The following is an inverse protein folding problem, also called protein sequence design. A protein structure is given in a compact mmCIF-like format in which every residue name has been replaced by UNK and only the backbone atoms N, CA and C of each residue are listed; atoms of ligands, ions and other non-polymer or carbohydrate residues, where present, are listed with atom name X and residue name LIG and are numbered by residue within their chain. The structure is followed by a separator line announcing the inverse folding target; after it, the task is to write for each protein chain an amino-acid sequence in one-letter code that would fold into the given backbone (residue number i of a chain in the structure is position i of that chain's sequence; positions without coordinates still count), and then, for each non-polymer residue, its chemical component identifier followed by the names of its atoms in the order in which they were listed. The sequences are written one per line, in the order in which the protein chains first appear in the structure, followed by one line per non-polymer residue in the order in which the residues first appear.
data_IF_256633335402
#
_entry.id   IF_256633335402
#
_cell.length_a   1.000
_cell.length_b   1.000
_cell.length_c   1.000
_cell.angle_alpha   90.00
_cell.angle_beta   90.00
_cell.angle_gamma   90.00
#
_symmetry.space_group_name_H-M   'P 1'
#
loop_
_entity.id
_entity.type
_entity.pdbx_description
1 polymer ?
#
# COMPACT_ATOMS: atom_id res chain seq x y z
N UNK A 1 -64.58 22.89 41.01
CA UNK A 1 -64.07 22.94 42.21
C UNK A 1 -62.38 22.53 42.48
N UNK A 2 -62.05 23.49 43.07
CA UNK A 2 -60.67 23.54 44.16
C UNK A 2 -58.95 22.94 43.21
N UNK A 3 -58.42 23.69 42.90
CA UNK A 3 -57.09 24.22 43.62
C UNK A 3 -56.41 23.65 45.14
N UNK A 4 -55.11 23.60 45.33
CA UNK A 4 -53.76 23.57 44.91
C UNK A 4 -52.81 23.18 46.07
N UNK A 5 -51.45 23.37 45.63
CA UNK A 5 -50.44 23.37 46.59
C UNK A 5 -49.94 21.40 46.66
N UNK A 6 -48.32 21.33 46.82
CA UNK A 6 -46.59 22.11 47.39
C UNK A 6 -46.05 22.08 46.24
N UNK A 7 -44.98 22.63 45.99
CA UNK A 7 -43.82 23.17 47.31
C UNK A 7 -43.24 21.74 47.81
N UNK A 8 -41.81 22.22 48.54
CA UNK A 8 -40.64 23.19 47.80
C UNK A 8 -39.06 21.52 48.38
N UNK A 9 -38.57 21.97 47.61
CA UNK A 9 -37.24 22.99 48.52
C UNK A 9 -35.90 23.11 47.34
N UNK A 10 -35.31 24.05 48.02
CA UNK A 10 -33.79 24.80 47.21
C UNK A 10 -33.13 23.96 47.90
N UNK A 11 -31.77 24.22 47.44
CA UNK A 11 -30.03 24.03 47.84
C UNK A 11 -29.34 24.59 47.16
N UNK A 12 -28.39 25.77 47.84
CA UNK A 12 -27.61 26.78 47.50
C UNK A 12 -26.37 26.43 48.53
N UNK A 13 -25.35 27.04 48.05
CA UNK A 13 -24.01 27.25 48.59
C UNK A 13 -23.57 26.46 48.59
N UNK A 14 -21.90 26.92 47.75
CA UNK A 14 -20.54 26.89 47.82
C UNK A 14 -20.06 27.91 48.85
N UNK A 15 -19.14 27.62 49.59
CA UNK A 15 -17.87 28.29 49.85
C UNK A 15 -16.71 27.60 49.85
N UNK A 16 -15.66 27.90 49.14
CA UNK A 16 -14.18 28.20 49.30
C UNK A 16 -13.13 26.54 49.99
N UNK A 17 -12.14 26.28 50.09
CA UNK A 17 -10.63 26.48 49.41
C UNK A 17 -9.74 26.95 50.32
N UNK A 18 -8.95 25.87 51.24
CA UNK A 18 -7.64 26.22 51.37
C UNK A 18 -6.67 25.43 51.35
N UNK A 19 -5.68 25.66 51.65
CA UNK A 19 -4.01 25.22 50.74
C UNK A 19 -3.55 23.93 52.17
N UNK A 20 -2.97 23.02 50.96
CA UNK A 20 -1.37 22.40 51.54
C UNK A 20 -0.72 21.70 52.65
N UNK A 21 -0.20 20.80 52.30
CA UNK A 21 1.15 20.58 52.95
C UNK A 21 1.60 19.23 52.14
N UNK A 22 3.10 19.00 52.11
CA UNK A 22 3.59 18.01 52.16
C UNK A 22 4.29 17.28 53.05
N UNK A 23 4.86 15.84 52.90
CA UNK A 23 5.57 14.94 53.90
C UNK A 23 7.16 15.52 53.22
N UNK A 24 8.10 16.01 53.94
CA UNK A 24 9.55 15.35 53.83
C UNK A 24 10.34 14.65 54.80
N UNK A 25 11.40 14.41 54.16
CA UNK A 25 12.61 13.34 54.89
C UNK A 25 12.80 12.24 54.68
N UNK A 26 14.10 11.95 54.03
CA UNK A 26 15.33 11.81 54.78
C UNK A 26 16.35 12.04 54.57
N UNK A 27 17.46 12.44 54.97
CA UNK A 27 18.78 13.35 54.88
C UNK A 27 19.72 12.28 54.36
N UNK A 28 21.05 12.55 53.62
CA UNK A 28 22.21 12.28 54.51
C UNK A 28 23.35 13.81 54.40
N UNK A 29 24.42 13.61 54.97
CA UNK A 29 24.54 14.79 55.61
C UNK A 29 25.84 15.76 54.74
N UNK A 30 26.15 16.97 54.77
CA UNK A 30 26.70 17.83 54.62
C UNK A 30 29.01 17.14 54.38
N UNK A 31 29.73 17.53 53.68
CA UNK A 31 31.14 18.21 54.25
C UNK A 31 31.37 19.34 53.38
N UNK A 32 32.33 20.65 53.85
CA UNK A 32 33.12 21.33 53.17
C UNK A 32 34.05 21.68 54.39
N UNK A 33 35.15 22.65 54.05
CA UNK A 33 35.82 23.64 52.25
C UNK A 33 36.74 22.87 52.02
N UNK A 34 38.06 23.07 51.44
CA UNK A 34 38.41 25.07 51.27
C UNK A 34 39.61 24.77 50.81
N UNK A 35 40.02 25.83 50.45
CA UNK A 35 41.60 26.44 50.25
C UNK A 35 41.30 26.62 48.31
N UNK A 36 41.84 27.89 47.78
CA UNK A 36 42.65 29.09 47.84
C UNK A 36 43.43 28.74 46.52
N UNK A 37 43.50 29.80 45.87
CA UNK A 37 44.04 31.32 45.87
C UNK A 37 44.04 31.55 44.50
N UNK A 38 43.77 33.11 44.42
CA UNK A 38 44.76 34.22 43.26
C UNK A 38 45.12 33.86 41.97
N UNK A 39 44.87 34.31 41.34
CA UNK A 39 45.25 35.93 41.10
C UNK A 39 44.51 36.84 39.27
N UNK A 40 44.19 37.63 39.29
CA UNK A 40 44.48 39.05 37.70
C UNK A 40 43.25 38.35 36.82
N UNK A 41 43.53 39.75 36.31
CA UNK A 41 42.53 40.04 34.98
C UNK A 41 43.12 40.39 33.46
N UNK A 42 43.18 41.39 32.48
CA UNK A 42 42.96 41.14 31.41
C UNK A 42 43.59 41.47 30.30
N UNK A 43 43.03 41.70 28.83
CA UNK A 43 42.58 41.23 27.96
C UNK A 43 43.34 41.29 26.79
N UNK A 44 43.04 41.49 25.31
CA UNK A 44 42.00 41.54 24.44
C UNK A 44 42.30 40.77 22.92
N UNK A 45 40.74 40.35 22.21
CA UNK A 45 41.02 41.15 21.01
C UNK A 45 40.62 39.82 20.32
N UNK A 46 39.41 40.45 19.58
CA UNK A 46 38.90 39.85 17.91
C UNK A 46 39.51 38.24 17.42
N UNK A 47 38.45 37.86 16.39
CA UNK A 47 37.81 38.47 15.18
C UNK A 47 36.36 37.27 15.27
N UNK A 48 35.43 38.14 15.12
CA UNK A 48 34.00 37.88 14.05
C UNK A 48 34.48 37.21 12.83
N UNK A 49 34.29 36.36 12.34
CA UNK A 49 33.78 35.79 10.86
C UNK A 49 32.52 35.80 10.55
N UNK A 50 31.70 36.71 9.56
CA UNK A 50 30.77 36.34 8.69
C UNK A 50 31.36 36.35 7.44
N UNK A 51 29.99 36.73 6.29
CA UNK A 51 30.14 37.41 4.90
C UNK A 51 30.14 35.85 3.90
N UNK A 52 29.02 35.00 3.76
CA UNK A 52 28.72 35.51 2.40
C UNK A 52 29.18 34.68 1.13
N UNK A 53 28.43 34.26 0.19
CA UNK A 53 27.68 34.58 -1.46
C UNK A 53 28.30 33.25 -2.45
N UNK A 54 27.04 33.27 -2.90
CA UNK A 54 26.96 32.80 -4.28
C UNK A 54 26.80 31.09 -4.73
N UNK A 55 25.63 30.83 -4.99
CA UNK A 55 25.48 29.21 -5.58
C UNK A 55 23.96 29.00 -5.68
N UNK A 56 23.57 29.85 -6.95
CA UNK A 56 22.40 29.52 -7.97
C UNK A 56 22.19 28.24 -9.30
N UNK A 57 21.02 28.19 -9.53
CA UNK A 57 20.54 26.80 -10.48
C UNK A 57 20.61 25.77 -9.49
N UNK A 58 19.68 24.93 -9.87
CA UNK A 58 18.36 24.78 -10.75
C UNK A 58 17.25 23.92 -10.45
N UNK A 59 16.11 24.33 -10.97
CA UNK A 59 14.88 23.38 -11.01
C UNK A 59 14.95 22.37 -11.88
N UNK A 60 14.84 20.99 -11.06
CA UNK A 60 14.74 19.99 -12.28
C UNK A 60 13.90 19.14 -11.38
N UNK A 61 12.29 18.85 -11.86
CA UNK A 61 11.45 18.32 -11.73
C UNK A 61 11.52 16.37 -12.44
N UNK A 62 12.52 15.90 -11.59
CA UNK A 62 12.67 14.48 -12.29
C UNK A 62 11.55 13.54 -12.04
N UNK A 63 10.63 13.52 -13.01
CA UNK A 63 9.42 12.69 -13.02
C UNK A 63 9.45 12.35 -14.69
N UNK A 64 10.38 11.83 -15.29
CA UNK A 64 10.31 11.00 -17.05
C UNK A 64 11.97 10.76 -16.23
N UNK A 65 11.92 9.05 -16.87
CA UNK A 65 13.30 8.62 -17.37
C UNK A 65 13.03 7.23 -17.03
N UNK A 66 12.24 5.84 -17.84
CA UNK A 66 12.04 4.36 -17.87
C UNK A 66 11.89 4.19 -19.35
N UNK A 67 12.71 4.53 -20.31
CA UNK A 67 12.89 3.67 -21.57
C UNK A 67 13.99 3.67 -22.37
N UNK A 68 14.92 2.71 -22.21
CA UNK A 68 15.86 2.00 -23.11
C UNK A 68 15.44 2.17 -24.01
N UNK A 69 16.05 2.36 -25.27
CA UNK A 69 15.55 2.18 -26.95
C UNK A 69 16.99 2.06 -27.14
N UNK A 70 18.02 0.72 -27.54
CA UNK A 70 19.11 0.81 -28.39
C UNK A 70 19.20 -0.64 -29.31
N UNK A 71 18.46 -1.75 -29.79
CA UNK A 71 18.92 -2.63 -30.40
C UNK A 71 17.79 -2.45 -31.52
N UNK A 72 18.97 -3.20 -32.71
CA UNK A 72 18.18 -2.61 -33.85
C UNK A 72 18.53 -4.36 -35.03
N UNK A 73 17.20 -4.78 -35.34
CA UNK A 73 17.36 -5.72 -36.53
C UNK A 73 16.35 -5.56 -37.36
N UNK A 74 16.43 -6.05 -38.71
CA UNK A 74 15.75 -5.76 -39.49
C UNK A 74 14.73 -5.65 -40.42
N UNK A 75 14.24 -4.55 -41.24
CA UNK A 75 12.87 -4.92 -42.16
C UNK A 75 13.16 -6.25 -43.35
N UNK A 76 11.79 -6.69 -43.36
CA UNK A 76 11.13 -7.45 -43.93
C UNK A 76 10.42 -7.34 -44.98
N UNK A 77 10.39 -6.65 -46.23
CA UNK A 77 8.92 -6.26 -47.22
C UNK A 77 8.32 -7.47 -47.64
N UNK A 78 7.11 -7.43 -47.77
CA UNK A 78 6.35 -8.47 -48.03
C UNK A 78 5.12 -7.87 -48.36
N UNK A 79 5.24 -7.71 -49.86
CA UNK A 79 3.88 -6.73 -50.76
C UNK A 79 2.73 -7.24 -50.98
N UNK A 80 1.56 -6.91 -50.66
CA UNK A 80 0.61 -7.41 -51.13
C UNK A 80 0.00 -7.91 -51.85
N UNK A 81 -0.88 -8.40 -52.88
CA UNK A 81 -1.81 -8.88 -53.74
C UNK A 81 -3.19 -9.23 -53.60
N UNK A 82 -4.27 -8.54 -53.87
CA UNK A 82 -5.56 -8.78 -53.80
C UNK A 82 -6.17 -9.65 -54.00
N UNK A 83 -7.43 -10.50 -53.53
CA UNK A 83 -8.30 -11.68 -53.66
C UNK A 83 -9.33 -11.75 -55.05
N UNK A 84 -9.64 -12.87 -55.29
CA UNK A 84 -10.60 -13.14 -56.31
C UNK A 84 -12.19 -13.54 -55.74
N UNK A 85 -13.13 -12.57 -55.79
CA UNK A 85 -14.31 -13.53 -55.21
C UNK A 85 -15.04 -14.51 -56.56
N UNK A 86 -15.59 -15.33 -55.91
CA UNK A 86 -16.66 -16.18 -56.82
C UNK A 86 -17.52 -17.51 -56.42
N UNK A 87 -18.47 -17.36 -55.82
CA UNK A 87 -19.57 -18.11 -56.66
C UNK A 87 -20.01 -19.35 -56.00
N UNK A 88 -21.35 -20.13 -55.14
CA UNK A 88 -21.85 -21.36 -55.17
C UNK A 88 -22.65 -21.23 -55.55
N UNK A 89 -23.51 -22.37 -55.88
CA UNK A 89 -23.53 -23.91 -55.22
C UNK A 89 -24.28 -24.98 -56.07
N UNK A 90 -23.76 -26.10 -55.64
CA UNK A 90 -24.67 -27.38 -55.41
C UNK A 90 -24.70 -28.03 -54.32
N UNK A 91 -25.74 -28.47 -54.38
CA UNK A 91 -26.17 -29.95 -53.52
C UNK A 91 -26.05 -30.98 -53.72
N UNK A 92 -25.84 -32.51 -52.60
CA UNK A 92 -26.73 -33.42 -52.83
C UNK A 92 -26.22 -33.87 -51.51
N UNK A 93 -27.02 -34.92 -50.99
CA UNK A 93 -27.45 -35.89 -49.79
C UNK A 93 -26.97 -37.23 -49.81
N UNK A 94 -26.65 -37.62 -48.56
CA UNK A 94 -26.61 -39.44 -48.54
C UNK A 94 -26.26 -39.50 -46.90
N UNK A 95 -26.91 -39.54 -46.08
CA UNK A 95 -26.34 -40.77 -44.74
C UNK A 95 -27.00 -42.33 -45.01
N UNK A 96 -27.04 -42.76 -44.08
CA UNK A 96 -25.46 -43.40 -43.04
C UNK A 96 -25.33 -44.89 -43.17
N UNK A 97 -24.67 -44.94 -42.33
CA UNK A 97 -23.84 -47.01 -42.25
C UNK A 97 -23.32 -46.42 -40.48
N UNK A 98 -23.74 -47.36 -39.55
CA UNK A 98 -22.79 -47.92 -38.43
C UNK A 98 -22.24 -49.83 -38.82
N UNK A 99 -21.57 -50.14 -38.56
CA UNK A 99 -21.47 -51.25 -37.10
C UNK A 99 -20.65 -51.20 -36.31
N UNK A 100 -20.96 -51.69 -35.04
CA UNK A 100 -19.61 -52.51 -33.84
C UNK A 100 -20.18 -53.51 -33.46
N UNK A 101 -19.35 -54.58 -33.06
CA UNK A 101 -18.28 -54.41 -31.95
C UNK A 101 -17.22 -55.31 -31.98
N UNK A 102 -16.50 -54.56 -30.64
CA UNK A 102 -15.22 -55.68 -29.61
C UNK A 102 -14.89 -56.73 -30.13
N UNK A 103 -13.74 -57.46 -29.10
CA UNK A 103 -13.53 -58.03 -28.22
C UNK A 103 -12.28 -57.11 -27.12
N UNK A 104 -12.36 -57.75 -25.79
CA UNK A 104 -11.85 -57.51 -25.11
C UNK A 104 -10.20 -58.38 -24.46
N UNK A 105 -9.08 -57.78 -24.06
CA UNK A 105 -8.40 -58.53 -23.41
C UNK A 105 -7.22 -57.36 -22.15
N UNK A 106 -7.84 -58.33 -21.10
CA UNK A 106 -7.23 -58.22 -19.49
C UNK A 106 -5.50 -57.92 -19.31
N UNK A 107 -5.32 -57.22 -18.32
CA UNK A 107 -4.70 -56.91 -16.86
C UNK A 107 -2.97 -57.35 -17.02
N UNK A 108 -2.13 -57.19 -16.13
CA UNK A 108 -2.21 -55.89 -14.97
C UNK A 108 -1.31 -55.10 -14.80
N UNK A 109 -1.33 -54.39 -13.87
CA UNK A 109 -0.17 -53.41 -12.99
C UNK A 109 1.04 -52.76 -13.15
N UNK A 110 1.46 -52.24 -12.57
CA UNK A 110 1.35 -51.03 -11.51
C UNK A 110 2.09 -50.00 -11.04
N UNK A 111 1.17 -48.80 -10.64
CA UNK A 111 1.63 -47.53 -9.72
C UNK A 111 2.51 -46.43 -10.39
N UNK A 112 1.86 -45.50 -9.77
CA UNK A 112 3.02 -44.28 -10.05
C UNK A 112 1.32 -42.83 -10.04
N UNK A 113 1.47 -41.71 -8.77
CA UNK A 113 0.45 -41.10 -8.87
C UNK A 113 0.46 -39.87 -9.75
N UNK A 114 -0.28 -40.08 -11.15
CA UNK A 114 -1.19 -38.69 -11.40
C UNK A 114 -1.65 -37.91 -10.11
N UNK A 115 -1.31 -36.94 -9.83
CA UNK A 115 -2.05 -35.99 -8.81
C UNK A 115 -3.02 -35.28 -10.01
N UNK A 116 -4.27 -35.73 -9.90
CA UNK A 116 -5.71 -35.77 -10.96
C UNK A 116 -6.48 -34.15 -10.08
N UNK A 117 -5.72 -32.96 -10.55
CA UNK A 117 -6.25 -31.78 -9.96
C UNK A 117 -6.93 -31.28 -11.30
N UNK A 118 -8.52 -31.39 -11.84
CA UNK A 118 -9.04 -30.90 -12.86
C UNK A 118 -9.26 -29.58 -12.62
N UNK A 119 -8.25 -28.61 -13.24
CA UNK A 119 -8.58 -27.77 -14.44
C UNK A 119 -8.04 -27.87 -15.24
N UNK A 120 -8.98 -28.14 -16.17
CA UNK A 120 -8.43 -28.07 -17.86
C UNK A 120 -8.46 -26.45 -17.88
N UNK A 121 -6.70 -26.22 -17.50
CA UNK A 121 -6.50 -24.60 -18.67
C UNK A 121 -4.78 -25.14 -19.43
N UNK A 122 -5.21 -24.11 -20.06
CA UNK A 122 -3.59 -24.68 -20.52
C UNK A 122 -2.12 -24.26 -19.62
N UNK A 123 -1.24 -24.89 -19.36
CA UNK A 123 0.05 -24.81 -18.57
C UNK A 123 -0.10 -23.09 -18.50
N UNK A 124 -0.17 -22.35 -17.52
CA UNK A 124 0.53 -21.02 -17.54
C UNK A 124 1.64 -20.20 -18.82
N UNK A 125 2.97 -21.26 -18.12
CA UNK A 125 3.62 -20.90 -19.01
C UNK A 125 3.78 -21.34 -20.37
N UNK A 126 2.52 -21.48 -20.92
CA UNK A 126 2.01 -21.65 -22.02
C UNK A 126 1.53 -20.65 -23.07
N UNK A 127 0.99 -19.64 -21.88
CA UNK A 127 0.30 -18.19 -22.04
C UNK A 127 1.15 -17.68 -21.78
N UNK A 128 1.91 -17.58 -20.65
CA UNK A 128 2.80 -16.53 -20.25
C UNK A 128 4.11 -16.76 -20.31
N UNK A 129 5.22 -15.77 -20.14
CA UNK A 129 6.67 -16.52 -20.10
C UNK A 129 7.09 -16.69 -18.65
N UNK A 130 7.47 -17.83 -18.55
CA UNK A 130 8.23 -18.28 -17.14
C UNK A 130 9.91 -18.18 -17.39
N UNK A 131 10.40 -17.44 -16.26
CA UNK A 131 12.13 -17.51 -16.11
C UNK A 131 12.50 -17.75 -14.64
N UNK A 132 12.54 -19.06 -14.56
CA UNK A 132 13.08 -19.24 -12.92
C UNK A 132 11.83 -19.20 -12.07
N UNK A 133 11.95 -18.49 -11.52
CA UNK A 133 10.71 -18.16 -10.32
C UNK A 133 9.97 -16.76 -10.90
N UNK A 134 10.38 -16.39 -11.59
CA UNK A 134 8.94 -14.93 -12.09
C UNK A 134 8.51 -15.40 -13.28
N UNK A 135 7.25 -15.52 -13.44
CA UNK A 135 5.87 -15.65 -14.38
C UNK A 135 5.88 -13.72 -14.79
N UNK A 136 5.92 -13.44 -16.69
CA UNK A 136 5.62 -12.65 -16.95
C UNK A 136 4.27 -12.96 -18.14
N UNK A 137 3.11 -12.21 -17.58
CA UNK A 137 1.71 -11.79 -18.21
C UNK A 137 1.79 -10.90 -18.88
N UNK A 138 2.42 -9.99 -19.28
CA UNK A 138 1.78 -8.18 -19.37
C UNK A 138 1.51 -8.77 -20.60
N UNK A 139 0.44 -7.27 -20.65
CA UNK A 139 -0.09 -7.21 -21.72
C UNK A 139 -0.28 -8.90 -23.21
N UNK A 140 -1.08 -9.33 -22.59
CA UNK A 140 -1.99 -10.90 -23.23
C UNK A 140 -3.24 -10.96 -22.99
N UNK A 141 -3.92 -9.42 -22.83
CA UNK A 141 -5.60 -9.79 -22.35
C UNK A 141 -6.05 -10.22 -21.44
N UNK A 142 -5.36 -10.92 -20.35
CA UNK A 142 -6.22 -11.93 -19.16
C UNK A 142 -7.28 -11.30 -18.57
N UNK A 143 -8.35 -11.88 -18.42
CA UNK A 143 -9.32 -11.45 -17.70
C UNK A 143 -9.40 -12.33 -16.52
N UNK A 144 -8.74 -13.15 -16.13
CA UNK A 144 -8.39 -13.46 -14.63
C UNK A 144 -6.76 -14.10 -14.43
N UNK A 145 -6.43 -14.31 -13.46
CA UNK A 145 -5.31 -14.76 -13.14
C UNK A 145 -5.27 -16.28 -13.46
N UNK A 146 -4.40 -16.98 -14.25
CA UNK A 146 -3.80 -18.48 -14.94
C UNK A 146 -3.68 -18.66 -13.53
N UNK A 147 -3.55 -20.69 -13.47
CA UNK A 147 -2.74 -21.31 -12.22
C UNK A 147 -1.82 -21.23 -12.25
N UNK A 148 -0.97 -20.64 -11.65
CA UNK A 148 0.59 -20.36 -11.00
C UNK A 148 1.35 -21.29 -10.67
N UNK A 149 2.47 -21.77 -11.02
CA UNK A 149 3.24 -22.31 -10.57
C UNK A 149 3.59 -22.76 -9.04
N UNK A 150 3.49 -23.54 -8.08
CA UNK A 150 3.86 -23.32 -7.09
C UNK A 150 5.63 -22.66 -6.10
N UNK A 151 6.38 -23.01 -7.41
CA UNK A 151 7.53 -21.91 -7.05
C UNK A 151 7.53 -20.22 -7.36
N UNK A 152 6.45 -19.76 -8.08
CA UNK A 152 6.74 -18.82 -8.53
C UNK A 152 6.88 -18.00 -7.14
N UNK A 153 8.02 -17.04 -7.49
CA UNK A 153 8.13 -16.07 -6.07
C UNK A 153 8.08 -13.96 -7.17
N UNK A 154 7.72 -13.93 -8.55
CA UNK A 154 7.59 -13.26 -9.01
C UNK A 154 6.38 -12.84 -10.02
N UNK A 155 5.30 -12.26 -9.86
CA UNK A 155 4.64 -12.23 -10.70
C UNK A 155 4.04 -10.75 -11.45
N UNK A 156 4.39 -10.43 -12.91
CA UNK A 156 4.09 -9.52 -13.15
C UNK A 156 2.86 -9.75 -13.99
N UNK A 157 1.98 -9.36 -14.51
CA UNK A 157 0.45 -9.64 -15.02
C UNK A 157 0.03 -7.98 -15.09
N UNK A 158 1.24 -6.77 -15.87
CA UNK A 158 0.62 -5.68 -15.89
C UNK A 158 -0.39 -5.27 -17.67
N UNK A 159 -1.26 -4.12 -17.74
CA UNK A 159 -2.11 -4.23 -18.90
C UNK A 159 -2.58 -5.20 -19.45
N UNK A 160 -3.62 -6.01 -18.59
CA UNK A 160 -4.58 -7.02 -18.56
C UNK A 160 -6.40 -6.38 -18.25
N UNK A 161 -6.79 -7.35 -18.77
CA UNK A 161 -8.30 -7.16 -17.94
C UNK A 161 -8.59 -7.92 -17.39
N UNK A 162 -8.09 -7.65 -15.86
CA UNK A 162 -8.34 -8.76 -15.11
C UNK A 162 -9.27 -7.54 -14.28
N UNK A 163 -10.56 -8.71 -14.04
CA UNK A 163 -11.84 -7.94 -12.98
C UNK A 163 -11.41 -8.00 -11.39
N UNK A 164 -11.11 -9.21 -11.24
CA UNK A 164 -11.21 -9.81 -9.52
C UNK A 164 -10.28 -10.32 -9.43
N UNK A 165 -9.70 -10.44 -8.08
CA UNK A 165 -8.61 -11.60 -7.64
C UNK A 165 -9.39 -12.52 -6.84
N UNK A 166 -9.66 -14.07 -6.77
CA UNK A 166 -10.13 -14.73 -6.22
C UNK A 166 -9.53 -15.29 -4.59
N UNK A 167 -9.77 -15.70 -3.71
CA UNK A 167 -8.97 -16.17 -2.67
C UNK A 167 -8.32 -17.85 -3.08
N UNK A 168 -8.40 -18.13 -4.80
CA UNK A 168 -7.90 -19.42 -5.02
C UNK A 168 -6.87 -19.07 -5.88
N UNK A 169 -6.75 -17.51 -6.75
CA UNK A 169 -5.89 -17.69 -7.21
C UNK A 169 -4.27 -17.50 -6.75
N UNK A 170 -3.64 -17.43 -5.51
CA UNK A 170 -2.53 -17.63 -4.69
C UNK A 170 -2.50 -18.45 -4.09
N UNK A 171 -3.66 -19.49 -4.19
CA UNK A 171 -3.77 -20.68 -3.03
C UNK A 171 -2.31 -21.70 -3.11
N UNK A 172 -1.06 -21.47 -2.15
CA UNK A 172 -0.67 -22.40 -1.64
C UNK A 172 1.15 -21.67 -2.72
N UNK A 173 1.07 -20.47 -2.82
CA UNK A 173 2.03 -19.93 -3.53
C UNK A 173 2.91 -19.18 -2.47
N UNK A 174 3.32 -20.52 -1.36
CA UNK A 174 3.84 -19.81 -0.19
C UNK A 174 5.45 -18.99 -0.59
N UNK A 175 5.93 -18.99 -2.05
CA UNK A 175 7.12 -18.35 -1.91
C UNK A 175 6.85 -17.17 -2.54
N UNK A 176 5.74 -16.30 -2.66
CA UNK A 176 5.55 -15.69 -3.72
C UNK A 176 5.87 -14.02 -3.02
N UNK A 177 7.03 -13.35 -3.44
CA UNK A 177 7.84 -12.25 -2.63
C UNK A 177 6.97 -11.01 -3.69
N UNK A 178 6.59 -11.03 -4.65
CA UNK A 178 6.31 -9.79 -5.38
C UNK A 178 4.68 -10.33 -6.80
N UNK A 179 3.97 -8.93 -6.34
CA UNK A 179 2.49 -9.10 -6.92
C UNK A 179 2.18 -8.07 -7.69
N UNK A 180 2.67 -7.99 -9.08
CA UNK A 180 2.05 -6.65 -10.05
C UNK A 180 1.60 -7.14 -11.02
N UNK A 181 0.12 -5.84 -10.62
CA UNK A 181 -1.23 -5.98 -11.11
C UNK A 181 -1.18 -4.84 -11.89
N UNK A 182 -0.74 -4.00 -12.33
CA UNK A 182 -0.66 -2.63 -12.54
C UNK A 182 -1.11 -2.28 -13.52
N UNK A 183 -2.46 -1.01 -13.96
CA UNK A 183 -3.19 -1.20 -15.28
C UNK A 183 -4.23 -2.22 -15.73
N UNK A 184 -4.98 -2.22 -14.92
CA UNK A 184 -6.05 -3.66 -14.83
C UNK A 184 -7.34 -3.07 -14.59
N UNK A 185 -8.56 -3.87 -14.81
CA UNK A 185 -9.40 -3.36 -14.08
C UNK A 185 -10.27 -3.91 -12.98
N UNK A 186 -9.06 -4.19 -12.05
CA UNK A 186 -9.66 -4.66 -10.75
C UNK A 186 -10.12 -4.05 -10.23
N UNK A 187 -11.72 -4.44 -9.53
CA UNK A 187 -12.68 -3.41 -8.92
C UNK A 187 -12.71 -4.01 -7.34
N UNK A 188 -12.09 -5.60 -7.53
CA UNK A 188 -12.24 -6.44 -6.05
C UNK A 188 -11.34 -7.11 -5.81
N UNK A 189 -10.84 -7.54 -4.67
CA UNK A 189 -9.81 -8.75 -4.68
C UNK A 189 -10.28 -9.58 -3.09
N UNK A 190 -10.43 -10.51 -2.73
CA UNK A 190 -11.35 -11.31 -1.67
C UNK A 190 -9.80 -11.34 -0.50
N UNK A 191 -10.90 -10.93 0.55
CA UNK A 191 -9.61 -10.79 1.28
C UNK A 191 -9.16 -11.78 2.14
N UNK A 192 -9.30 -12.91 1.46
CA UNK A 192 -8.16 -14.23 2.08
C UNK A 192 -7.13 -14.66 0.87
N UNK A 193 -7.56 -13.86 -0.33
CA UNK A 193 -6.40 -14.02 -1.39
C UNK A 193 -5.12 -13.58 -1.25
N UNK A 194 -4.73 -12.92 -0.55
CA UNK A 194 -3.34 -12.26 -0.34
C UNK A 194 -3.00 -12.40 1.38
N UNK A 195 -3.99 -12.58 2.54
CA UNK A 195 -3.83 -12.72 3.81
C UNK A 195 -2.66 -13.86 3.74
N UNK A 196 -2.60 -14.94 3.52
CA UNK A 196 -2.12 -16.35 3.48
C UNK A 196 -0.89 -16.63 2.58
N UNK A 197 -0.30 -15.18 2.03
CA UNK A 197 1.11 -15.40 1.67
C UNK A 197 1.79 -14.46 2.86
N UNK A 198 2.75 -15.59 2.73
CA UNK A 198 3.74 -15.41 4.56
C UNK A 198 4.91 -14.70 3.97
N UNK A 199 5.29 -14.92 2.57
CA UNK A 199 6.28 -14.33 1.37
C UNK A 199 6.20 -12.87 0.74
N UNK A 200 4.79 -12.47 1.26
CA UNK A 200 4.34 -11.40 0.08
C UNK A 200 5.40 -10.09 0.81
N UNK A 201 5.80 -9.25 0.27
CA UNK A 201 6.59 -8.15 0.50
C UNK A 201 6.05 -6.84 -0.34
N UNK A 202 6.02 -7.38 -1.94
CA UNK A 202 5.09 -6.02 -2.70
C UNK A 202 4.31 -6.46 -3.52
N UNK A 203 3.59 -5.04 -3.11
CA UNK A 203 1.93 -5.56 -3.85
C UNK A 203 1.49 -4.10 -4.73
N UNK A 204 1.79 -4.26 -6.07
CA UNK A 204 1.64 -3.16 -7.26
C UNK A 204 0.26 -3.74 -8.03
N UNK A 205 -0.43 -2.47 -7.69
CA UNK A 205 -2.14 -2.53 -7.96
C UNK A 205 -2.35 -0.70 -8.44
N UNK A 206 -1.62 -0.25 -8.70
CA UNK A 206 -1.32 0.76 -9.61
C UNK A 206 -2.44 0.92 -10.97
N UNK A 207 -3.18 2.19 -10.78
CA UNK A 207 -4.09 2.04 -11.95
C UNK A 207 -5.00 1.63 -11.95
N UNK A 208 -5.86 1.11 -11.20
CA UNK A 208 -7.27 -0.23 -11.11
C UNK A 208 -8.72 0.56 -10.73
N UNK A 209 -9.55 -0.16 -10.18
CA UNK A 209 -11.03 0.41 -9.80
C UNK A 209 -11.31 -0.26 -8.50
N UNK A 210 -10.34 -0.30 -7.62
CA UNK A 210 -10.27 -0.83 -6.23
C UNK A 210 -11.65 0.66 -5.61
N UNK A 211 -12.31 -0.21 -4.63
CA UNK A 211 -13.07 0.82 -3.86
C UNK A 211 -13.01 0.29 -2.49
N UNK A 212 -12.20 -0.29 -2.24
CA UNK A 212 -11.57 -0.92 -0.71
C UNK A 212 -10.47 -1.68 -1.26
N UNK A 213 -9.76 -1.73 -0.04
CA UNK A 213 -8.67 -2.68 0.05
C UNK A 213 -8.62 -3.81 1.15
N UNK A 214 -8.20 -4.94 0.30
CA UNK A 214 -7.93 -6.44 1.04
C UNK A 214 -7.49 -6.39 2.48
N UNK A 215 -7.59 -7.53 3.11
CA UNK A 215 -6.72 -7.92 4.39
C UNK A 215 -5.39 -8.26 3.63
N UNK A 216 -4.24 -7.19 4.22
CA UNK A 216 -2.89 -7.19 3.80
C UNK A 216 -2.44 -8.36 4.71
N UNK A 217 -0.99 -9.28 4.20
CA UNK A 217 -0.33 -10.14 5.02
C UNK A 217 0.96 -9.12 5.67
N UNK A 218 0.69 -9.14 7.23
CA UNK A 218 1.75 -9.13 7.92
C UNK A 218 3.24 -8.81 7.26
N UNK A 219 3.93 -9.37 6.07
CA UNK A 219 4.80 -9.37 5.30
C UNK A 219 5.19 -7.86 4.66
N UNK A 220 3.94 -7.60 3.95
CA UNK A 220 4.60 -6.37 3.53
C UNK A 220 5.09 -5.28 3.46
N UNK A 221 6.03 -4.78 2.71
CA UNK A 221 7.17 -3.95 2.57
C UNK A 221 6.97 -2.87 1.99
N UNK A 222 6.45 -3.01 0.63
CA UNK A 222 5.24 -1.99 0.13
C UNK A 222 4.50 -2.03 -0.48
N UNK A 223 3.65 -1.20 -0.82
CA UNK A 223 2.10 -1.28 -1.39
C UNK A 223 1.43 0.35 -2.16
N UNK A 224 1.65 0.09 -3.32
CA UNK A 224 1.24 1.20 -4.18
C UNK A 224 -0.43 1.06 -4.78
N UNK A 225 -1.25 1.60 -4.13
CA UNK A 225 -2.57 1.35 -4.81
C UNK A 225 -3.03 2.90 -5.13
N UNK A 226 -2.24 3.14 -6.14
CA UNK A 226 -2.44 4.50 -6.72
C UNK A 226 -3.62 4.64 -7.90
N UNK A 227 -3.84 5.57 -8.25
CA UNK A 227 -5.13 6.13 -9.27
C UNK A 227 -5.99 4.63 -9.24
N UNK A 228 -6.53 4.69 -7.87
CA UNK A 228 -8.06 3.77 -8.06
C UNK A 228 -8.92 4.68 -7.47
N UNK A 229 -10.00 3.86 -6.98
CA UNK A 229 -11.35 4.68 -6.65
C UNK A 229 -11.66 4.30 -4.83
N UNK A 230 -10.21 4.22 -4.29
CA UNK A 230 -10.30 4.12 -3.24
C UNK A 230 -11.18 4.92 -1.78
N UNK A 231 -12.08 4.58 -1.30
CA UNK A 231 -12.90 5.69 -0.29
C UNK A 231 -12.31 4.99 1.30
N UNK A 232 -12.16 6.32 2.03
CA UNK A 232 -11.90 5.99 3.65
C UNK A 232 -12.54 4.73 4.32
N UNK A 233 -14.20 4.23 3.95
CA UNK A 233 -14.71 3.99 4.04
C UNK A 233 -14.59 2.34 3.83
N UNK A 234 -13.69 2.31 2.65
CA UNK A 234 -13.27 1.03 2.10
C UNK A 234 -11.50 0.52 2.65
N UNK A 235 -11.42 1.20 3.57
CA UNK A 235 -9.92 1.21 4.58
C UNK A 235 -11.16 0.59 5.68
N UNK A 236 -10.42 -0.62 6.35
CA UNK A 236 -10.87 -1.01 7.40
C UNK A 236 -9.60 0.09 8.55
N UNK A 237 -10.68 0.58 9.96
CA UNK A 237 -10.13 0.86 11.21
C UNK A 237 -8.50 0.23 11.43
N UNK A 238 -6.97 0.70 11.67
CA UNK A 238 -6.08 -0.20 11.77
C UNK A 238 -5.36 -1.46 10.58
N UNK A 239 -6.26 -0.76 9.72
CA UNK A 239 -5.27 -2.31 8.97
C UNK A 239 -4.06 -1.95 8.47
N UNK A 240 -3.61 -1.06 8.66
CA UNK A 240 -1.90 -0.73 8.69
C UNK A 240 -1.32 -0.53 9.86
N UNK A 241 -2.07 -1.07 10.97
CA UNK A 241 -1.53 -0.36 12.72
C UNK A 241 -0.53 -1.88 12.66
N UNK A 242 -1.01 -3.34 12.44
CA UNK A 242 0.03 -4.67 12.39
C UNK A 242 0.95 -4.92 11.48
N UNK A 243 1.26 -4.15 10.31
CA UNK A 243 1.82 -4.32 9.27
C UNK A 243 3.03 -4.02 9.74
N UNK A 244 4.34 -4.07 10.91
CA UNK A 244 5.20 -3.78 11.29
C UNK A 244 6.53 -3.69 10.27
N UNK A 245 6.63 -3.83 8.80
CA UNK A 245 6.87 -4.18 7.77
C UNK A 245 6.95 -3.13 6.92
N UNK A 246 5.91 -2.33 7.00
CA UNK A 246 5.62 -1.91 5.82
C UNK A 246 6.53 -0.20 6.04
N UNK A 247 6.87 -0.10 4.65
CA UNK A 247 8.16 1.02 4.79
C UNK A 247 7.31 2.20 3.93
N UNK A 248 6.44 1.74 2.78
CA UNK A 248 6.26 2.59 1.68
C UNK A 248 4.98 2.15 1.30
N UNK A 249 3.66 3.60 1.41
CA UNK A 249 2.49 3.13 1.16
C UNK A 249 1.77 4.10 0.07
N UNK A 250 1.54 4.17 -0.82
CA UNK A 250 1.37 5.21 -1.83
C UNK A 250 -0.15 5.00 -2.36
N UNK A 251 -1.18 5.86 -1.65
CA UNK A 251 -2.52 5.86 -1.83
C UNK A 251 -3.24 7.35 -2.43
N UNK A 252 -2.13 8.19 -3.65
CA UNK A 252 -2.71 9.05 -4.11
C UNK A 252 -3.50 9.04 -5.34
N UNK A 253 -4.38 9.89 -5.84
CA UNK A 253 -5.10 9.72 -6.71
C UNK A 253 -6.27 8.72 -6.51
N UNK A 254 -6.74 9.35 -5.53
CA UNK A 254 -7.73 8.26 -5.01
C UNK A 254 -9.00 9.27 -4.83
N UNK A 255 -10.11 8.67 -3.73
CA UNK A 255 -11.13 9.34 -2.87
C UNK A 255 -11.12 9.64 -1.50
N UNK A 256 -9.86 9.38 -0.85
CA UNK A 256 -10.39 9.23 0.39
C UNK A 256 -10.72 10.41 1.15
N UNK A 257 -11.10 10.46 2.24
CA UNK A 257 -11.92 12.21 2.78
C UNK A 257 -11.03 12.25 3.88
N UNK A 258 -10.26 11.20 4.63
CA UNK A 258 -9.31 11.20 5.70
C UNK A 258 -8.24 10.13 5.74
N UNK A 259 -7.17 10.99 7.07
CA UNK A 259 -6.24 10.22 6.97
C UNK A 259 -6.67 8.41 7.03
N UNK A 260 -6.33 7.10 6.68
CA UNK A 260 -6.57 6.00 6.97
C UNK A 260 -5.04 5.90 8.26
N UNK A 261 -5.13 6.03 8.84
CA UNK A 261 -4.12 5.60 10.29
C UNK A 261 -5.17 4.76 11.30
N UNK A 262 -4.30 4.38 12.28
CA UNK A 262 -2.84 4.75 12.87
C UNK A 262 -2.03 3.96 11.71
N UNK A 263 -0.86 4.15 11.28
CA UNK A 263 0.48 3.83 10.93
C UNK A 263 1.40 3.01 11.45
N UNK A 264 2.20 2.01 11.20
CA UNK A 264 3.18 1.28 12.00
C UNK A 264 4.40 1.98 11.89
N UNK A 265 5.55 1.99 13.19
CA UNK A 265 6.65 2.42 13.25
C UNK A 265 7.30 2.67 12.54
N UNK A 266 7.30 1.64 11.39
CA UNK A 266 8.33 1.36 10.39
C UNK A 266 8.37 1.80 8.66
N UNK A 267 7.06 2.96 8.88
CA UNK A 267 6.90 3.61 7.71
C UNK A 267 7.54 4.79 7.73
N UNK A 268 8.00 4.81 5.54
CA UNK A 268 8.94 6.15 5.59
C UNK A 268 8.53 7.02 4.81
N UNK A 269 7.65 6.82 3.92
CA UNK A 269 6.95 7.32 2.26
C UNK A 269 5.66 7.11 2.50
N UNK A 270 4.76 8.01 2.65
CA UNK A 270 2.99 8.29 2.51
C UNK A 270 2.79 9.51 1.53
N UNK A 271 2.28 8.76 0.10
CA UNK A 271 1.49 9.43 -0.31
C UNK A 271 -0.09 9.74 -0.36
N UNK A 272 -0.44 10.19 -0.50
CA UNK A 272 -1.14 10.67 -0.59
C UNK A 272 -2.08 11.82 -1.47
N UNK A 273 -1.12 12.63 -2.04
CA UNK A 273 -1.88 13.51 -2.91
C UNK A 273 -3.05 13.17 -3.70
N UNK A 274 -3.68 14.33 -4.26
CA UNK A 274 -4.91 14.24 -5.29
C UNK A 274 -5.89 13.25 -4.36
N UNK A 275 -6.50 13.30 -3.45
CA UNK A 275 -7.38 12.98 -2.92
C UNK A 275 -8.60 14.00 -2.03
N UNK A 276 -9.78 13.42 -1.73
CA UNK A 276 -10.40 14.85 -0.42
C UNK A 276 -10.29 14.69 0.63
N UNK A 277 -9.13 14.72 1.04
CA UNK A 277 -8.81 14.51 2.44
C UNK A 277 -9.29 16.12 3.13
N UNK A 278 -10.38 16.08 3.99
CA UNK A 278 -10.34 17.48 4.87
C UNK A 278 -9.87 17.24 6.53
N UNK A 279 -10.23 16.30 6.48
CA UNK A 279 -9.94 15.85 8.71
C UNK A 279 -8.70 14.91 8.47
N UNK A 280 -8.06 15.48 9.67
CA UNK A 280 -6.74 14.41 10.31
C UNK A 280 -7.43 14.14 11.61
N UNK A 281 -7.23 12.95 12.25
CA UNK A 281 -7.36 12.17 13.39
C UNK A 281 -5.65 12.86 14.52
N UNK A 282 -6.11 12.69 15.68
CA UNK A 282 -4.80 13.11 16.30
C UNK A 282 -4.50 11.79 16.18
N UNK A 283 -4.48 11.11 16.27
CA UNK A 283 -3.50 9.41 15.99
C UNK A 283 -3.16 9.49 15.01
N UNK A 284 -3.82 10.18 13.70
CA UNK A 284 -3.43 9.34 12.43
C UNK A 284 -1.83 9.12 12.16
N UNK A 285 -1.16 10.13 12.87
CA UNK A 285 0.64 9.89 13.02
C UNK A 285 1.70 9.93 14.42
N UNK A 286 0.76 10.38 15.20
CA UNK A 286 1.23 10.75 16.82
C UNK A 286 0.34 9.67 18.06
N UNK A 287 0.98 9.23 18.33
CA UNK A 287 0.79 8.65 19.67
C UNK A 287 0.15 9.37 20.90
N UNK A 288 -1.19 9.09 20.93
CA UNK A 288 -1.70 10.51 21.89
C UNK A 288 -1.27 9.59 23.64
N UNK A 289 -0.77 8.80 23.90
CA UNK A 289 -0.89 8.51 24.92
C UNK A 289 0.99 8.86 25.35
N UNK A 290 1.53 7.85 23.95
CA UNK A 290 3.46 8.39 24.67
C UNK A 290 4.13 9.31 24.37
N UNK A 291 3.26 10.27 23.38
CA UNK A 291 4.38 11.53 23.24
C UNK A 291 5.51 11.71 22.82
N UNK A 292 6.54 10.46 22.95
CA UNK A 292 7.80 10.59 23.07
C UNK A 292 8.41 9.90 21.88
N UNK A 293 7.64 9.23 21.29
CA UNK A 293 7.90 8.48 20.01
C UNK A 293 7.89 9.64 18.39
N UNK A 294 8.99 10.45 18.05
CA UNK A 294 9.45 11.10 16.82
C UNK A 294 8.78 9.81 15.83
N UNK A 295 8.56 10.17 15.06
CA UNK A 295 8.62 9.72 13.81
C UNK A 295 9.66 9.15 12.69
N UNK A 296 10.87 8.68 13.40
CA UNK A 296 12.21 9.74 12.63
C UNK A 296 12.36 8.98 11.24
N UNK A 297 11.82 8.13 11.08
CA UNK A 297 12.13 7.20 9.58
C UNK A 297 11.03 7.92 8.64
N UNK A 298 9.91 8.50 9.25
CA UNK A 298 8.57 9.00 8.15
C UNK A 298 8.88 10.63 8.31
N UNK A 299 10.08 10.24 6.35
CA UNK A 299 10.43 11.66 6.25
C UNK A 299 10.07 12.38 5.14
N UNK A 300 8.96 11.44 3.84
CA UNK A 300 8.34 12.21 3.30
C UNK A 300 6.79 11.69 3.30
N UNK A 301 6.33 12.78 3.46
CA UNK A 301 4.54 12.51 3.22
C UNK A 301 4.44 14.22 2.28
N UNK A 302 3.39 13.49 1.65
CA UNK A 302 2.75 14.07 0.53
C UNK A 302 0.88 14.56 0.61
N UNK A 303 0.95 15.48 1.21
CA UNK A 303 -0.78 15.71 1.20
C UNK A 303 -1.33 16.52 -0.25
N UNK A 304 -0.66 17.16 -0.65
CA UNK A 304 -0.79 18.17 -2.21
C UNK A 304 -2.38 17.15 -2.86
N UNK A 305 -2.77 18.83 -3.17
CA UNK A 305 -4.17 18.66 -4.11
C UNK A 305 -5.41 18.18 -3.08
N UNK A 306 -5.08 18.08 -1.61
CA UNK A 306 -6.02 18.15 -1.14
C UNK A 306 -6.76 19.18 -0.18
N UNK A 307 -8.08 19.13 -0.30
CA UNK A 307 -9.18 20.45 0.48
C UNK A 307 -8.75 20.32 2.31
N UNK A 308 -7.22 19.50 2.49
CA UNK A 308 -7.02 19.92 4.36
C UNK A 308 -6.42 21.11 4.20
N UNK A 309 -6.88 22.04 6.09
CA UNK A 309 -6.11 23.18 6.13
C UNK A 309 -5.39 22.34 7.62
N UNK A 310 -4.24 22.20 7.58
CA UNK A 310 -3.30 21.50 8.65
C UNK A 310 -3.29 22.86 9.62
N UNK A 311 -3.70 24.18 9.41
CA UNK A 311 -3.47 24.96 10.94
C UNK A 311 -4.49 24.38 11.77
N UNK A 312 -5.16 23.37 11.49
CA UNK A 312 -6.58 23.25 12.61
C UNK A 312 -5.85 21.84 13.22
N UNK A 313 -5.11 21.45 12.84
CA UNK A 313 -4.85 19.67 13.34
C UNK A 313 -3.37 19.48 14.11
N UNK A 314 -2.53 20.85 14.86
CA UNK A 314 -0.96 20.92 15.29
C UNK A 314 -0.83 20.03 15.80
N UNK A 315 -1.95 19.26 16.69
CA UNK A 315 -1.53 18.18 17.37
C UNK A 315 -1.05 16.61 16.62
N UNK A 316 -2.11 16.51 15.24
CA UNK A 316 -1.54 15.36 14.74
C UNK A 316 -0.33 15.04 13.94
N UNK A 317 0.45 16.03 13.97
CA UNK A 317 2.06 16.00 13.30
C UNK A 317 2.93 16.53 14.24
N UNK A 318 3.15 17.05 15.19
CA UNK A 318 3.76 17.32 16.37
C UNK A 318 5.10 16.24 16.66
N UNK A 319 5.07 15.18 16.28
CA UNK A 319 6.02 14.27 16.39
C UNK A 319 6.42 13.77 14.95
N UNK A 320 6.10 14.29 14.09
CA UNK A 320 7.10 14.36 12.63
C UNK A 320 8.48 14.74 12.52
N UNK A 321 9.25 14.33 12.42
CA UNK A 321 10.86 14.62 11.89
C UNK A 321 10.77 16.31 11.01
N UNK A 322 9.68 16.01 9.88
CA UNK A 322 9.00 17.09 8.60
C UNK A 322 7.59 17.53 8.39
N UNK A 323 7.17 18.53 8.58
CA UNK A 323 5.58 18.59 8.11
C UNK A 323 5.67 17.94 6.91
N UNK A 324 4.10 17.57 6.70
CA UNK A 324 3.64 17.00 5.18
C UNK A 324 3.95 18.07 4.77
N UNK A 325 4.25 17.62 2.66
CA UNK A 325 4.30 18.84 1.80
C UNK A 325 2.96 18.69 0.90
N UNK A 326 3.09 19.76 0.01
CA UNK A 326 1.86 20.23 -0.50
C UNK A 326 1.35 21.83 -0.92
N UNK A 327 0.73 21.82 -1.90
CA UNK A 327 0.36 23.24 -1.69
C UNK A 327 -1.07 22.74 -0.80
N UNK A 328 -1.64 23.18 0.14
CA UNK A 328 -2.94 23.14 1.12
C UNK A 328 -4.02 24.61 -0.22
N UNK A 329 -5.05 24.36 -0.20
CA UNK A 329 -6.19 24.71 -1.23
C UNK A 329 -6.86 25.33 -0.13
#
# INVERSE_FOLDING_TARGET
MRLPAFLSLLALLLPEAETASLPKGRRWGKRSPGEDETSTAPPPGSQTLGLDHVGKLANLSLSELLTDPGDRLPKVNVTSLAPPSGVSPAQSTVAPTTPSPKPMTTRPTTLGPLDSTTSQGLPTCLVCVCLGSSVYCDDIDLESIPPLPRMTAYLYARFNRIRHVRAGDFKGLTKLKKIDLSGNFISSIDNNALRLLPALRDLVLLENQLAALPMLPRGIEFLDVRHNRLRSPGIQPGAFEALEKLQFLYLADNLLDSIPGPFPLSLRSLHLQNNKIKALRTDSFCDPVEHRYTRRQLEDIRLDGNPINLSHFPSAYFCLPRLPTGRLT
#
